data_IF_872466493275
#
_entry.id   IF_872466493275
#
_cell.length_a   1.000
_cell.length_b   1.000
_cell.length_c   1.000
_cell.angle_alpha   90.00
_cell.angle_beta   90.00
_cell.angle_gamma   90.00
#
_symmetry.space_group_name_H-M   'P 1'
#
loop_
_entity.id
_entity.type
_entity.pdbx_description
1 polymer ?
#
# COMPACT_ATOMS: atom_id res chain seq x y z
N UNK A 1 18.65 39.64 13.76
CA UNK A 1 19.04 38.68 15.21
C UNK A 1 19.02 37.22 14.06
N UNK A 2 19.78 36.52 14.47
CA UNK A 2 19.75 35.19 13.85
C UNK A 2 19.04 34.42 14.67
N UNK A 3 17.92 33.93 13.68
CA UNK A 3 17.47 32.64 14.44
C UNK A 3 18.00 31.33 14.42
N UNK A 4 17.90 30.89 15.85
CA UNK A 4 18.50 30.04 16.44
C UNK A 4 18.01 28.31 15.35
N UNK A 5 19.09 27.62 15.11
CA UNK A 5 18.82 26.11 14.60
C UNK A 5 17.72 25.45 15.08
N UNK A 6 17.27 25.60 16.27
CA UNK A 6 16.70 25.00 16.71
C UNK A 6 14.52 25.92 16.50
N UNK A 7 14.70 26.97 15.79
CA UNK A 7 13.41 27.24 15.14
C UNK A 7 13.07 26.96 13.95
N UNK A 8 13.48 26.65 13.06
CA UNK A 8 13.58 25.86 11.73
C UNK A 8 13.04 24.47 12.16
N UNK A 9 13.78 24.11 12.82
CA UNK A 9 12.94 22.32 12.68
C UNK A 9 11.49 22.84 13.58
N UNK A 10 11.38 23.62 14.30
CA UNK A 10 10.17 24.18 15.12
C UNK A 10 8.74 24.16 13.52
N UNK A 11 9.53 25.02 13.16
CA UNK A 11 8.43 25.99 12.03
C UNK A 11 8.47 24.94 10.94
N UNK A 12 9.55 23.68 10.40
CA UNK A 12 9.15 22.65 10.04
C UNK A 12 8.26 22.02 10.24
N UNK A 13 8.02 21.58 11.45
CA UNK A 13 6.91 20.40 12.35
C UNK A 13 5.80 21.63 12.12
N UNK A 14 6.00 23.00 12.45
CA UNK A 14 4.48 23.59 12.48
C UNK A 14 3.48 24.03 11.75
N UNK A 15 4.59 24.16 9.97
CA UNK A 15 4.22 24.18 8.82
C UNK A 15 3.33 23.08 7.75
N UNK A 16 4.27 21.44 8.89
CA UNK A 16 3.56 20.60 8.52
C UNK A 16 1.90 20.07 9.31
N UNK A 17 1.23 21.45 9.77
CA UNK A 17 -0.24 22.32 9.78
C UNK A 17 -0.86 21.39 8.23
N UNK A 18 -2.26 21.66 7.97
CA UNK A 18 -3.34 20.70 7.76
C UNK A 18 -3.44 20.24 6.01
N UNK A 19 -2.37 20.39 5.16
CA UNK A 19 -1.87 20.10 4.34
C UNK A 19 -1.10 18.77 3.74
N UNK A 20 0.08 18.24 4.82
CA UNK A 20 0.61 17.46 5.16
C UNK A 20 -0.60 15.94 5.64
N UNK A 21 -1.12 16.21 6.38
CA UNK A 21 -1.82 15.21 6.76
C UNK A 21 -3.05 15.32 5.07
N UNK A 22 -3.56 16.17 4.97
CA UNK A 22 -4.14 15.99 3.56
C UNK A 22 -3.20 15.64 2.64
N UNK A 23 -2.41 15.69 1.92
CA UNK A 23 -1.56 14.88 0.98
C UNK A 23 -1.26 13.76 1.75
N UNK A 24 -0.98 13.21 2.92
CA UNK A 24 -0.97 11.56 3.49
C UNK A 24 -2.48 11.31 3.01
N UNK A 25 -3.69 11.64 3.52
CA UNK A 25 -4.56 11.32 3.63
C UNK A 25 -4.97 11.63 1.54
N UNK A 26 -4.46 11.94 0.80
CA UNK A 26 -5.00 11.72 -0.48
C UNK A 26 -4.14 10.53 -0.81
N UNK A 27 -2.86 10.55 -1.01
CA UNK A 27 -1.83 9.44 -1.35
C UNK A 27 -2.66 8.32 -0.77
N UNK A 28 -2.69 7.91 0.27
CA UNK A 28 -3.71 7.20 0.72
C UNK A 28 -4.67 6.41 0.34
N UNK A 29 -5.77 7.48 -0.29
CA UNK A 29 -7.30 7.02 -0.95
C UNK A 29 -6.50 6.72 -2.51
N UNK A 30 -5.74 7.36 -3.30
CA UNK A 30 -4.79 7.13 -4.40
C UNK A 30 -4.72 5.00 -4.52
N UNK A 31 -3.79 4.93 -3.45
CA UNK A 31 -3.15 3.30 -3.14
C UNK A 31 -4.46 2.63 -3.02
N UNK A 32 -5.75 3.01 -1.89
CA UNK A 32 -6.63 2.35 -2.02
C UNK A 32 -7.53 1.96 -3.24
N UNK A 33 -8.03 2.99 -4.09
CA UNK A 33 -8.54 3.20 -5.21
C UNK A 33 -7.53 2.08 -5.93
N UNK A 34 -6.45 2.06 -6.31
CA UNK A 34 -5.35 1.49 -7.38
C UNK A 34 -5.86 0.10 -6.97
N UNK A 35 -5.48 -0.41 -5.36
CA UNK A 35 -6.11 -1.76 -5.24
C UNK A 35 -7.22 -2.00 -5.68
N UNK A 36 -8.63 -1.75 -5.27
CA UNK A 36 -9.87 -1.72 -5.80
C UNK A 36 -9.76 -1.99 -7.78
N UNK A 37 -9.17 -0.99 -8.13
CA UNK A 37 -9.50 -1.41 -9.25
C UNK A 37 -8.11 -3.16 -10.08
N UNK A 38 -7.40 -3.21 -9.41
CA UNK A 38 -7.19 -4.34 -9.25
C UNK A 38 -7.73 -5.78 -8.94
N UNK A 39 -8.49 -5.37 -7.92
CA UNK A 39 -9.07 -6.19 -7.31
C UNK A 39 -10.54 -6.42 -8.42
N UNK A 40 -11.21 -5.65 -9.23
CA UNK A 40 -11.98 -5.29 -10.07
C UNK A 40 -11.66 -6.63 -11.50
N UNK A 41 -10.58 -5.91 -12.12
CA UNK A 41 -9.82 -6.41 -12.76
C UNK A 41 -9.81 -7.96 -12.43
N UNK A 42 -9.32 -8.51 -11.54
CA UNK A 42 -9.51 -9.94 -10.78
C UNK A 42 -10.51 -10.67 -10.94
N UNK A 43 -11.31 -9.96 -10.36
CA UNK A 43 -12.47 -10.57 -10.26
C UNK A 43 -13.10 -10.65 -11.45
N UNK A 44 -13.15 -9.60 -12.58
CA UNK A 44 -13.83 -9.81 -13.50
C UNK A 44 -13.44 -10.35 -14.50
N UNK A 45 -11.71 -10.92 -14.74
CA UNK A 45 -11.25 -11.81 -15.55
C UNK A 45 -11.59 -13.21 -15.17
N UNK A 46 -11.83 -13.51 -13.93
CA UNK A 46 -11.91 -14.69 -13.40
C UNK A 46 -13.38 -15.22 -13.60
N UNK A 47 -14.24 -14.61 -13.37
CA UNK A 47 -15.80 -14.53 -13.58
C UNK A 47 -15.53 -14.67 -14.89
N UNK A 48 -15.66 -14.05 -16.05
CA UNK A 48 -15.17 -14.54 -17.27
C UNK A 48 -14.85 -15.96 -17.76
N UNK A 49 -13.41 -16.29 -17.18
CA UNK A 49 -12.79 -17.47 -17.40
C UNK A 49 -13.52 -18.73 -16.88
N UNK A 50 -14.51 -18.27 -15.59
CA UNK A 50 -15.40 -19.35 -15.11
C UNK A 50 -16.58 -19.55 -16.21
N UNK A 51 -17.36 -18.37 -16.40
CA UNK A 51 -18.62 -18.40 -17.35
C UNK A 51 -17.90 -19.22 -18.56
N UNK A 52 -16.61 -19.35 -19.25
CA UNK A 52 -16.05 -19.34 -20.15
C UNK A 52 -15.93 -21.00 -20.31
N UNK A 53 -15.43 -21.42 -18.46
CA UNK A 53 -15.33 -22.87 -18.47
C UNK A 53 -16.54 -23.96 -18.38
N UNK A 54 -17.62 -22.97 -18.20
CA UNK A 54 -18.81 -23.38 -17.51
C UNK A 54 -19.52 -23.51 -19.19
N UNK A 55 -19.31 -22.79 -20.31
CA UNK A 55 -19.90 -23.37 -21.76
C UNK A 55 -18.94 -24.05 -22.49
N UNK A 56 -17.64 -24.29 -22.21
CA UNK A 56 -16.82 -25.17 -22.47
C UNK A 56 -17.08 -26.46 -21.68
N UNK A 57 -17.60 -26.89 -20.85
CA UNK A 57 -17.41 -28.03 -20.07
C UNK A 57 -18.33 -29.12 -20.70
N UNK A 58 -17.63 -30.33 -21.60
CA UNK A 58 -18.79 -30.87 -21.66
C UNK A 58 -19.33 -32.44 -21.21
N UNK A 59 -18.19 -32.05 -20.08
CA UNK A 59 -18.58 -33.01 -18.66
C UNK A 59 -17.90 -32.50 -17.46
N UNK A 60 -18.84 -32.70 -16.24
CA UNK A 60 -18.34 -31.82 -14.79
C UNK A 60 -17.01 -32.30 -14.31
N UNK A 61 -16.55 -33.41 -15.14
CA UNK A 61 -15.13 -33.45 -14.72
C UNK A 61 -13.77 -32.65 -15.02
N UNK A 62 -14.19 -32.41 -16.25
CA UNK A 62 -13.27 -31.14 -16.68
C UNK A 62 -13.42 -29.82 -16.04
N UNK A 63 -14.57 -29.80 -15.48
CA UNK A 63 -14.52 -28.62 -15.01
C UNK A 63 -13.96 -27.92 -13.40
N UNK A 64 -13.83 -28.76 -12.54
CA UNK A 64 -13.52 -29.47 -11.78
C UNK A 64 -11.53 -29.38 -11.45
N UNK A 65 -10.79 -29.52 -12.87
CA UNK A 65 -9.73 -29.50 -12.63
C UNK A 65 -9.13 -28.52 -12.07
N UNK A 66 -7.99 -28.97 -11.08
CA UNK A 66 -7.04 -27.21 -10.37
C UNK A 66 -6.95 -26.63 -11.15
N UNK A 67 -6.38 -27.22 -12.54
CA UNK A 67 -5.66 -26.01 -13.52
C UNK A 67 -6.33 -24.90 -14.09
N UNK A 68 -7.75 -25.30 -14.12
CA UNK A 68 -8.54 -24.02 -14.11
C UNK A 68 -8.39 -22.78 -13.34
N UNK A 69 -8.39 -23.73 -11.70
CA UNK A 69 -8.17 -22.79 -10.57
C UNK A 69 -6.63 -22.04 -10.19
N UNK A 70 -5.63 -22.79 -10.58
CA UNK A 70 -4.25 -22.41 -11.07
C UNK A 70 -3.79 -20.88 -11.05
N UNK A 71 -3.70 -20.65 -12.02
CA UNK A 71 -3.87 -19.08 -12.52
C UNK A 71 -4.67 -18.38 -11.76
N UNK A 72 -5.92 -18.47 -11.10
CA UNK A 72 -6.53 -17.87 -10.52
C UNK A 72 -5.66 -17.48 -8.92
N UNK A 73 -5.52 -18.46 -8.77
CA UNK A 73 -4.33 -18.80 -7.52
C UNK A 73 -3.21 -18.46 -7.57
N UNK A 74 -2.80 -18.55 -8.14
CA UNK A 74 -1.13 -17.93 -8.23
C UNK A 74 -1.87 -15.78 -8.93
N UNK A 75 -2.43 -15.54 -9.26
CA UNK A 75 -2.78 -14.37 -9.08
C UNK A 75 -3.35 -14.07 -8.09
N UNK A 76 -4.06 -14.91 -6.74
CA UNK A 76 -4.31 -14.79 -5.69
C UNK A 76 -3.64 -14.42 -4.65
N UNK A 77 -2.34 -14.69 -4.60
CA UNK A 77 -1.47 -14.69 -3.59
C UNK A 77 -0.78 -13.09 -3.92
N UNK A 78 -0.67 -12.80 -5.46
CA UNK A 78 0.07 -11.36 -5.62
C UNK A 78 -1.30 -10.49 -4.84
N UNK A 79 -2.26 -11.07 -5.10
CA UNK A 79 -3.70 -9.64 -5.16
C UNK A 79 -3.45 -9.65 -2.94
N UNK A 80 -3.17 -10.62 -2.69
CA UNK A 80 -3.22 -10.85 -1.26
C UNK A 80 -2.15 -10.09 -0.78
N UNK A 81 -0.81 -10.27 -1.09
CA UNK A 81 0.52 -9.08 -0.67
C UNK A 81 0.24 -7.75 -1.03
N UNK A 82 -0.62 -8.20 -2.33
CA UNK A 82 -0.68 -6.32 -2.20
C UNK A 82 -1.84 -5.26 -1.67
N UNK A 83 -2.77 -6.61 -1.08
CA UNK A 83 -3.16 -5.78 -0.43
C UNK A 83 -3.18 -5.98 1.08
N UNK A 84 -2.11 -6.90 1.80
CA UNK A 84 -1.45 -6.82 3.28
C UNK A 84 -0.01 -5.48 2.57
N UNK A 85 -0.27 -4.85 1.28
CA UNK A 85 0.68 -3.78 1.44
C UNK A 85 0.32 -2.69 1.40
N UNK A 86 -0.72 -2.66 0.77
CA UNK A 86 -1.89 -1.42 0.70
C UNK A 86 -2.82 -1.34 2.52
N UNK A 87 -3.06 -2.07 3.00
CA UNK A 87 -3.89 -2.14 3.81
C UNK A 87 -2.94 -2.86 5.63
N UNK A 88 -2.45 -3.39 5.08
CA UNK A 88 -1.84 -3.66 6.06
C UNK A 88 -0.48 -3.37 6.72
N UNK A 89 0.42 -2.27 5.78
CA UNK A 89 1.56 -1.52 6.51
C UNK A 89 0.68 -0.40 7.52
N UNK A 90 -0.78 -0.13 7.07
CA UNK A 90 -1.15 0.64 8.48
C UNK A 90 -1.73 0.38 9.65
N UNK A 91 -1.90 -1.41 9.99
CA UNK A 91 -2.80 -2.10 10.72
C UNK A 91 -0.95 -2.73 11.61
N UNK A 92 -0.64 -3.01 10.68
CA UNK A 92 1.06 -3.20 11.75
C UNK A 92 2.02 -2.53 12.19
N UNK A 93 2.20 -1.24 10.94
CA UNK A 93 2.95 -0.20 11.50
C UNK A 93 1.96 0.83 11.74
N UNK A 94 1.96 0.78 12.96
CA UNK A 94 1.16 2.14 13.85
C UNK A 94 2.17 3.50 13.93
N UNK A 95 1.28 4.54 13.79
CA UNK A 95 1.93 5.86 13.62
C UNK A 95 3.20 6.02 14.79
N UNK A 96 3.45 5.38 16.17
CA UNK A 96 4.69 5.03 16.21
C UNK A 96 5.54 4.11 16.06
N UNK A 97 5.66 3.59 15.00
CA UNK A 97 6.68 3.07 13.96
C UNK A 97 7.04 4.52 13.62
N UNK A 98 6.23 4.77 12.31
CA UNK A 98 6.70 6.13 11.66
C UNK A 98 6.88 7.19 12.07
N UNK A 99 6.45 7.66 13.43
CA UNK A 99 7.34 8.51 14.30
C UNK A 99 8.97 8.18 14.87
N UNK A 100 8.68 6.59 15.33
CA UNK A 100 10.06 6.58 15.28
C UNK A 100 10.94 6.58 14.23
N UNK A 101 10.55 6.39 13.44
CA UNK A 101 11.68 6.62 11.88
C UNK A 101 12.06 7.49 11.53
N UNK A 102 11.10 8.77 11.93
CA UNK A 102 11.36 9.89 11.33
C UNK A 102 12.42 11.02 12.17
N UNK A 103 11.93 10.23 13.84
CA UNK A 103 12.94 10.93 14.77
C UNK A 103 14.29 10.35 14.10
N UNK A 104 14.29 8.99 14.00
CA UNK A 104 16.19 8.64 13.62
C UNK A 104 16.42 9.31 12.57
N UNK A 105 16.01 9.66 11.68
CA UNK A 105 16.22 9.98 10.46
C UNK A 105 16.93 11.54 10.54
N UNK A 106 15.68 11.88 11.64
CA UNK A 106 16.55 14.01 12.58
C UNK A 106 17.74 13.75 13.03
N UNK A 107 17.16 12.81 13.59
CA UNK A 107 18.69 12.24 14.53
C UNK A 107 20.32 12.04 13.75
N UNK A 108 20.22 10.85 12.85
CA UNK A 108 21.13 11.07 11.85
C UNK A 108 21.35 11.89 10.75
N UNK A 109 20.46 13.06 10.60
CA UNK A 109 20.76 14.07 9.99
C UNK A 109 21.48 15.42 10.82
N UNK A 110 20.66 15.50 12.32
CA UNK A 110 21.45 16.45 13.29
C UNK A 110 22.80 15.64 13.36
N UNK A 111 23.35 14.39 13.35
CA UNK A 111 24.57 13.61 13.47
C UNK A 111 25.64 14.35 12.71
N UNK A 112 25.16 13.98 11.47
CA UNK A 112 25.54 14.31 9.69
C UNK A 112 25.88 16.12 10.24
N UNK A 113 25.26 17.00 10.80
CA UNK A 113 25.86 18.52 10.19
C UNK A 113 26.57 18.89 11.72
N UNK A 114 26.90 17.93 12.44
CA UNK A 114 27.80 18.33 13.45
C UNK A 114 29.25 17.51 12.92
N UNK A 115 29.39 17.44 12.27
CA UNK A 115 30.71 16.61 11.77
C UNK A 115 31.58 17.49 10.69
N UNK A 116 30.83 18.53 9.87
CA UNK A 116 30.58 19.14 9.54
C UNK A 116 31.34 20.82 10.26
#
# INVERSE_FOLDING_TARGET
>A
MIKKPTDFYTNSFEVMKPDDDYIYAEKRVKKIKGFYTHVFVYVFINVIALVFSYYKAKNSADFWKLQTFWMAFSWGIGLVAHGLSVFGFNYFFSREWEEKKIRKIIEEEKKRQNWE
#
